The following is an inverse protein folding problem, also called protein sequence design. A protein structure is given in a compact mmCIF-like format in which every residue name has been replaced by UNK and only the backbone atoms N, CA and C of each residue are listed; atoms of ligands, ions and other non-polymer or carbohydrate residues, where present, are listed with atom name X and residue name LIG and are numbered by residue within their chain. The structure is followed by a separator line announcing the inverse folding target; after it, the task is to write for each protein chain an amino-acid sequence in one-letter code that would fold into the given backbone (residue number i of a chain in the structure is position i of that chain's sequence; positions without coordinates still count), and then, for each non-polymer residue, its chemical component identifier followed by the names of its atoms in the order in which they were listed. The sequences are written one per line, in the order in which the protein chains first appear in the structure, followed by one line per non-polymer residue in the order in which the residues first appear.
data_IF_848281860710
#
_entry.id   IF_848281860710
#
_cell.length_a   1.000
_cell.length_b   1.000
_cell.length_c   1.000
_cell.angle_alpha   90.00
_cell.angle_beta   90.00
_cell.angle_gamma   90.00
#
_symmetry.space_group_name_H-M   'P 1'
#
loop_
_entity.id
_entity.type
_entity.pdbx_description
1 polymer ?
#
# COMPACT_ATOMS: atom_id res chain seq x y z
N UNK A 1 -6.09 23.23 -9.30
CA UNK A 1 -7.26 22.90 -7.99
C UNK A 1 -7.19 21.75 -8.40
N UNK A 2 -6.81 21.11 -7.02
CA UNK A 2 -6.29 19.53 -6.92
C UNK A 2 -7.53 19.04 -5.91
N UNK A 3 -8.27 18.17 -5.97
CA UNK A 3 -9.44 17.31 -5.33
C UNK A 3 -9.10 16.55 -4.35
N UNK A 4 -7.32 16.77 -3.78
CA UNK A 4 -7.25 16.22 -2.81
C UNK A 4 -7.10 16.85 -1.02
N UNK A 5 -8.43 17.38 -1.19
CA UNK A 5 -8.19 17.98 -0.20
C UNK A 5 -9.50 17.00 0.73
N UNK A 6 -9.16 16.40 1.17
CA UNK A 6 -9.81 15.52 1.84
C UNK A 6 -10.10 15.68 3.89
N UNK A 7 -11.13 16.47 3.73
CA UNK A 7 -11.49 16.81 5.22
C UNK A 7 -12.24 15.86 6.08
N UNK A 8 -11.89 14.54 5.84
CA UNK A 8 -12.22 13.45 6.94
C UNK A 8 -11.16 12.74 7.08
N UNK A 9 -10.46 12.85 8.75
CA UNK A 9 -9.75 11.73 9.31
C UNK A 9 -8.50 10.61 8.68
N UNK A 10 -8.20 11.01 7.67
CA UNK A 10 -6.90 9.77 7.62
C UNK A 10 -6.57 10.10 5.90
N UNK A 11 -5.46 10.09 5.75
CA UNK A 11 -4.79 10.15 4.20
C UNK A 11 -4.67 8.64 3.51
N UNK A 12 -5.23 7.80 4.68
CA UNK A 12 -4.88 6.76 3.96
C UNK A 12 -5.87 5.91 3.73
N UNK A 13 -5.59 5.48 1.96
CA UNK A 13 -6.84 4.76 0.82
C UNK A 13 -7.56 3.55 1.99
N UNK A 14 -6.87 2.92 2.84
CA UNK A 14 -7.37 2.02 3.83
C UNK A 14 -7.83 2.48 5.23
N UNK A 15 -9.37 2.50 5.30
CA UNK A 15 -10.43 2.60 5.85
C UNK A 15 -9.77 1.94 7.54
N UNK A 16 -9.25 1.01 7.78
CA UNK A 16 -8.79 0.20 8.81
C UNK A 16 -7.45 0.51 8.96
N UNK A 17 -6.44 1.37 8.60
CA UNK A 17 -5.27 1.44 8.89
C UNK A 17 -5.10 3.29 9.24
N UNK A 18 -4.24 3.50 9.87
CA UNK A 18 -3.43 4.51 10.50
C UNK A 18 -3.32 5.64 9.53
N UNK A 19 -3.84 6.84 9.53
CA UNK A 19 -3.05 8.22 8.58
C UNK A 19 -1.57 7.70 8.02
N UNK A 20 -1.63 8.36 6.69
CA UNK A 20 -0.02 7.60 5.88
C UNK A 20 0.52 9.13 6.46
N UNK A 21 1.18 9.25 7.78
CA UNK A 21 1.85 10.89 8.13
C UNK A 21 2.92 10.56 7.68
N UNK A 22 3.76 11.68 6.98
CA UNK A 22 5.51 11.63 6.71
C UNK A 22 6.37 11.91 7.84
N UNK A 23 5.57 12.79 9.10
CA UNK A 23 6.12 12.79 10.51
C UNK A 23 6.39 11.31 11.14
N UNK A 24 6.19 10.65 10.63
CA UNK A 24 6.02 9.11 11.54
C UNK A 24 5.64 8.67 12.88
N UNK A 25 5.02 9.67 13.18
CA UNK A 25 3.49 9.75 14.73
C UNK A 25 2.89 8.58 14.71
N UNK A 26 2.61 7.55 13.70
CA UNK A 26 2.24 6.52 13.79
C UNK A 26 3.53 5.41 14.98
N UNK A 27 3.02 5.68 16.53
CA UNK A 27 4.26 5.03 17.38
C UNK A 27 4.70 3.62 17.33
N UNK A 28 6.03 3.50 17.18
CA UNK A 28 6.37 2.46 17.93
C UNK A 28 6.35 2.26 19.06
N UNK A 29 5.50 1.73 19.73
CA UNK A 29 4.93 1.06 20.32
C UNK A 29 5.94 -0.21 20.99
N UNK A 30 6.99 0.16 20.61
CA UNK A 30 8.29 -0.97 21.21
C UNK A 30 8.40 -0.48 22.53
N UNK A 31 8.57 -1.56 22.97
CA UNK A 31 8.96 -2.13 24.51
C UNK A 31 10.06 -2.97 24.94
N UNK A 32 11.24 -3.16 25.65
CA UNK A 32 12.01 -3.65 25.57
C UNK A 32 11.79 -4.96 26.32
N UNK A 33 11.73 -6.21 26.05
CA UNK A 33 11.95 -7.50 25.98
C UNK A 33 11.73 -7.54 27.72
N UNK A 34 12.67 -7.23 28.03
CA UNK A 34 12.77 -7.24 30.06
C UNK A 34 11.72 -6.56 30.51
N UNK A 35 11.06 -5.70 30.30
CA UNK A 35 10.31 -4.69 30.63
C UNK A 35 9.20 -5.54 30.81
N UNK A 36 8.54 -6.22 29.31
CA UNK A 36 7.32 -6.91 29.17
C UNK A 36 7.43 -8.32 29.90
N UNK A 37 8.81 -8.54 30.13
CA UNK A 37 8.93 -9.79 31.02
C UNK A 37 8.68 -9.57 32.65
N UNK A 38 9.16 -8.38 33.34
CA UNK A 38 9.00 -8.04 34.25
C UNK A 38 7.01 -7.63 34.92
N UNK A 39 6.61 -7.31 33.43
CA UNK A 39 5.36 -7.27 33.46
C UNK A 39 4.68 -8.57 33.51
N UNK A 40 4.88 -9.45 32.89
CA UNK A 40 4.36 -10.61 32.74
C UNK A 40 4.47 -11.45 34.17
N UNK A 41 5.78 -10.87 34.81
CA UNK A 41 6.01 -11.53 36.50
C UNK A 41 5.03 -10.92 37.08
N UNK A 42 4.68 -9.70 36.76
CA UNK A 42 4.37 -8.99 38.10
C UNK A 42 2.67 -9.04 37.92
N UNK A 43 1.90 -9.46 36.89
CA UNK A 43 0.47 -9.57 36.24
C UNK A 43 0.24 -10.93 36.93
N UNK A 44 1.57 -11.66 36.66
CA UNK A 44 1.38 -13.24 37.30
C UNK A 44 1.57 -13.37 38.75
N UNK A 45 2.04 -12.74 39.15
CA UNK A 45 2.55 -13.08 40.39
C UNK A 45 3.26 -14.03 41.10
N UNK A 46 4.34 -14.01 39.75
CA UNK A 46 4.81 -15.22 39.65
C UNK A 46 6.66 -14.64 40.09
N UNK A 47 6.88 -15.07 41.37
CA UNK A 47 8.03 -14.53 42.40
C UNK A 47 9.48 -15.98 41.96
N UNK A 48 9.02 -17.07 41.26
CA UNK A 48 10.32 -18.11 40.90
C UNK A 48 10.65 -18.03 39.70
N UNK A 49 12.07 -18.53 39.78
CA UNK A 49 12.58 -18.66 37.99
C UNK A 49 12.16 -19.89 37.62
N UNK A 50 11.15 -21.01 38.34
CA UNK A 50 10.68 -22.04 37.90
C UNK A 50 9.42 -22.44 37.79
N UNK A 51 8.67 -20.85 38.29
CA UNK A 51 7.10 -20.93 38.56
C UNK A 51 7.19 -20.29 36.93
N UNK A 52 8.08 -19.03 36.57
CA UNK A 52 8.49 -18.24 35.27
C UNK A 52 8.51 -19.36 33.95
N UNK A 53 9.61 -20.29 33.99
CA UNK A 53 9.72 -21.53 33.04
C UNK A 53 8.56 -22.67 33.53
N UNK A 54 7.92 -22.66 33.91
CA UNK A 54 6.59 -23.54 33.76
C UNK A 54 5.41 -22.68 32.81
N UNK A 55 5.35 -21.39 33.63
CA UNK A 55 4.45 -20.38 32.57
C UNK A 55 4.65 -20.19 30.78
N UNK A 56 6.16 -19.89 30.67
CA UNK A 56 6.25 -19.88 29.62
C UNK A 56 5.77 -20.91 28.71
N UNK A 57 6.10 -22.10 29.45
CA UNK A 57 6.11 -23.68 28.70
C UNK A 57 4.28 -23.59 28.58
N UNK A 58 3.71 -23.49 29.62
CA UNK A 58 2.57 -23.75 29.36
C UNK A 58 1.77 -22.52 28.41
N UNK A 59 2.20 -21.41 28.28
CA UNK A 59 1.87 -20.78 26.88
C UNK A 59 2.44 -20.46 25.84
N UNK A 60 3.47 -20.95 25.73
CA UNK A 60 4.50 -20.72 24.76
C UNK A 60 3.76 -20.74 23.78
N UNK A 61 2.63 -21.51 23.07
CA UNK A 61 1.81 -21.47 21.88
C UNK A 61 1.24 -19.93 21.84
N UNK A 62 0.42 -19.39 22.79
CA UNK A 62 -0.26 -17.81 22.80
C UNK A 62 1.15 -17.14 22.74
N UNK A 63 1.96 -16.99 23.04
CA UNK A 63 2.89 -15.80 23.46
C UNK A 63 3.42 -16.11 21.54
N UNK A 64 3.71 -17.19 21.36
CA UNK A 64 3.98 -17.07 19.89
C UNK A 64 3.20 -16.52 18.65
N UNK A 65 2.10 -16.80 19.27
CA UNK A 65 1.02 -16.13 18.02
C UNK A 65 0.83 -14.76 18.46
N UNK A 66 0.75 -14.48 20.00
CA UNK A 66 0.53 -13.10 20.25
C UNK A 66 1.89 -12.28 19.61
N UNK A 67 3.19 -12.79 19.50
CA UNK A 67 4.21 -12.08 18.97
C UNK A 67 4.26 -11.92 17.20
N UNK A 68 3.70 -13.05 16.77
CA UNK A 68 3.32 -13.03 15.46
C UNK A 68 2.65 -12.45 15.04
N UNK A 69 1.54 -12.09 15.60
CA UNK A 69 0.32 -10.69 15.00
C UNK A 69 1.48 -9.64 15.19
N UNK A 70 1.84 -9.18 16.62
CA UNK A 70 2.52 -7.78 16.87
C UNK A 70 3.44 -7.81 15.81
N UNK A 71 4.03 -8.34 15.74
CA UNK A 71 5.90 -8.35 14.38
C UNK A 71 4.73 -7.78 13.19
N UNK A 72 3.83 -8.86 13.26
CA UNK A 72 3.08 -8.09 11.09
C UNK A 72 2.62 -6.82 11.37
N UNK A 73 2.11 -6.43 12.53
CA UNK A 73 1.46 -5.12 12.81
C UNK A 73 2.12 -3.76 12.49
N UNK A 74 3.45 -4.24 12.77
CA UNK A 74 4.83 -3.42 12.97
C UNK A 74 5.40 -3.80 11.83
N UNK A 75 5.09 -4.55 10.97
CA UNK A 75 5.62 -4.46 8.87
C UNK A 75 4.58 -4.40 8.30
N UNK A 76 3.39 -3.93 8.34
CA UNK A 76 2.66 -3.32 8.22
C UNK A 76 1.20 -4.25 7.85
N UNK A 77 0.87 -4.67 6.50
CA UNK A 77 -0.37 -5.42 6.13
C UNK A 77 -0.27 -6.72 6.39
N UNK A 78 -0.79 -6.95 7.83
CA UNK A 78 -1.01 -8.48 7.88
C UNK A 78 -1.97 -9.24 7.36
N UNK A 79 -1.75 -10.53 6.73
CA UNK A 79 -2.54 -11.23 6.08
C UNK A 79 -3.42 -12.10 6.77
N UNK A 80 -3.11 -12.53 8.09
CA UNK A 80 -3.78 -13.03 9.60
C UNK A 80 -5.18 -12.59 9.28
N UNK A 81 -4.97 -10.78 9.85
CA UNK A 81 -5.98 -10.22 10.24
C UNK A 81 -7.28 -9.84 9.02
N UNK A 82 -7.03 -10.07 7.82
CA UNK A 82 -7.75 -9.53 6.78
C UNK A 82 -8.74 -10.22 6.46
N UNK A 83 -8.79 -11.55 7.16
CA UNK A 83 -9.76 -12.73 6.86
C UNK A 83 -11.09 -12.31 7.65
N UNK A 84 -11.89 -10.98 7.21
CA UNK A 84 -13.24 -10.66 7.62
C UNK A 84 -14.40 -10.02 6.74
N UNK A 85 -15.38 -9.57 7.08
CA UNK A 85 -16.32 -9.09 6.06
C UNK A 85 -15.86 -7.96 5.48
N UNK A 86 -14.87 -7.13 5.92
CA UNK A 86 -14.54 -6.09 4.94
C UNK A 86 -13.27 -6.37 3.69
N UNK A 87 -13.11 -7.51 3.92
CA UNK A 87 -12.34 -8.42 2.58
C UNK A 87 -13.02 -9.45 1.95
N UNK A 88 -13.78 -9.42 1.57
CA UNK A 88 -14.48 -10.77 0.63
C UNK A 88 -13.50 -10.85 -0.52
N UNK A 89 -13.20 -12.52 0.21
CA UNK A 89 -12.12 -13.39 -0.92
C UNK A 89 -12.69 -13.30 -2.32
N UNK A 90 -13.91 -12.81 -2.72
CA UNK A 90 -14.17 -12.24 -4.10
C UNK A 90 -13.44 -11.04 -4.62
N UNK A 91 -12.66 -10.23 -4.33
CA UNK A 91 -11.91 -9.45 -5.14
C UNK A 91 -10.90 -10.41 -5.79
N UNK A 92 -11.61 -10.43 -6.89
CA UNK A 92 -10.37 -11.03 -8.16
C UNK A 92 -8.95 -10.23 -7.92
N UNK A 93 -8.13 -11.08 -7.78
CA UNK A 93 -6.86 -10.55 -7.48
C UNK A 93 -6.05 -10.62 -9.22
N UNK A 94 -6.95 -10.02 -10.20
CA UNK A 94 -6.49 -9.74 -11.85
C UNK A 94 -6.11 -8.02 -11.74
N UNK A 95 -5.21 -7.95 -11.78
CA UNK A 95 -4.28 -6.63 -12.14
C UNK A 95 -5.43 -5.72 -13.08
N UNK A 96 -5.95 -4.68 -12.47
CA UNK A 96 -6.54 -3.77 -13.30
C UNK A 96 -5.87 -3.41 -14.50
N UNK A 97 -6.69 -3.66 -15.51
CA UNK A 97 -5.93 -3.33 -17.30
C UNK A 97 -6.87 -2.33 -17.72
N UNK A 98 -5.94 -1.30 -18.36
CA UNK A 98 -6.93 -0.30 -18.97
C UNK A 98 -7.03 -0.35 -20.37
N UNK A 99 -8.14 0.32 -20.82
CA UNK A 99 -9.07 -0.10 -22.21
C UNK A 99 -8.22 0.29 -23.56
N UNK A 100 -7.80 1.17 -22.89
CA UNK A 100 -6.90 2.14 -24.19
C UNK A 100 -5.60 2.80 -23.55
N UNK A 101 -4.93 3.59 -24.93
CA UNK A 101 -3.76 3.76 -23.91
C UNK A 101 -4.16 6.20 -23.83
N UNK A 102 -5.45 6.22 -23.99
CA UNK A 102 -6.10 7.11 -24.00
C UNK A 102 -7.01 6.92 -22.26
N UNK A 103 -6.82 5.74 -22.01
CA UNK A 103 -8.17 5.38 -20.79
C UNK A 103 -7.49 5.60 -19.29
N UNK A 104 -7.74 6.91 -19.16
CA UNK A 104 -7.99 7.89 -17.40
C UNK A 104 -8.69 7.18 -16.60
N UNK A 105 -9.19 5.95 -16.75
CA UNK A 105 -10.31 5.05 -15.54
C UNK A 105 -9.30 4.27 -15.10
N UNK A 106 -9.79 4.39 -13.56
CA UNK A 106 -9.11 3.21 -12.73
C UNK A 106 -9.81 3.57 -11.27
N UNK A 107 -9.45 2.20 -10.73
CA UNK A 107 -10.24 1.65 -9.59
C UNK A 107 -9.79 3.07 -8.56
N UNK A 108 -10.90 2.77 -7.65
CA UNK A 108 -10.06 3.78 -6.03
C UNK A 108 -9.31 2.90 -5.11
N UNK A 109 -8.24 3.23 -5.05
CA UNK A 109 -7.13 3.03 -4.50
C UNK A 109 -6.04 2.69 -5.32
N UNK A 110 -5.99 2.49 -6.54
CA UNK A 110 -5.35 2.16 -7.47
C UNK A 110 -3.76 2.76 -7.58
N UNK A 111 -2.56 1.57 -7.19
CA UNK A 111 -1.31 2.33 -7.33
C UNK A 111 -0.96 3.30 -8.36
N UNK A 112 -0.39 4.06 -8.05
CA UNK A 112 0.49 5.00 -8.61
C UNK A 112 1.71 5.30 -8.12
N UNK A 113 2.77 5.27 -9.40
CA UNK A 113 4.09 5.74 -8.92
C UNK A 113 4.84 6.95 -10.05
N UNK A 114 5.96 7.46 -9.32
CA UNK A 114 6.26 8.92 -10.23
C UNK A 114 6.91 7.36 -11.50
N UNK A 115 7.67 6.74 -11.31
CA UNK A 115 8.21 6.45 -12.66
C UNK A 115 6.87 5.35 -13.53
N UNK A 116 5.43 5.16 -13.22
CA UNK A 116 4.71 4.82 -13.53
C UNK A 116 4.02 6.06 -13.87
N UNK A 117 3.56 7.26 -13.75
CA UNK A 117 3.22 8.24 -13.93
C UNK A 117 3.93 8.74 -15.34
N UNK A 118 5.36 8.92 -14.97
CA UNK A 118 6.18 9.11 -16.68
C UNK A 118 6.24 8.13 -17.59
N UNK A 119 6.41 6.58 -16.90
CA UNK A 119 5.97 5.94 -18.08
C UNK A 119 4.96 5.77 -19.08
N UNK A 120 3.44 5.81 -18.16
CA UNK A 120 2.50 6.28 -18.76
C UNK A 120 2.01 7.15 -19.92
N UNK A 121 2.20 8.58 -19.25
CA UNK A 121 3.05 9.44 -19.92
C UNK A 121 3.30 9.75 -21.69
N UNK A 122 4.90 9.03 -21.12
CA UNK A 122 5.56 9.23 -22.44
C UNK A 122 4.93 7.87 -23.59
N UNK A 123 3.95 7.04 -23.38
CA UNK A 123 3.50 6.34 -24.20
C UNK A 123 1.86 6.66 -24.44
N UNK A 124 1.53 7.82 -23.41
CA UNK A 124 0.30 8.27 -24.30
C UNK A 124 1.07 9.34 -25.49
N UNK A 125 1.98 9.90 -25.09
CA UNK A 125 1.92 11.01 -26.64
C UNK A 125 2.70 9.98 -27.72
N UNK A 126 3.66 8.86 -26.98
CA UNK A 126 3.85 8.18 -28.84
C UNK A 126 2.56 7.41 -29.67
N UNK A 127 1.39 6.94 -28.75
CA UNK A 127 0.62 6.46 -28.79
C UNK A 127 -0.30 7.72 -30.27
N UNK A 128 0.05 8.62 -30.20
CA UNK A 128 -0.59 10.23 -30.88
C UNK A 128 0.49 10.51 -31.46
N UNK A 129 1.64 9.90 -31.51
CA UNK A 129 2.54 10.00 -33.25
C UNK A 129 2.15 9.55 -34.66
N UNK A 130 1.53 10.90 -34.95
CA UNK A 130 1.17 10.60 -36.71
C UNK A 130 2.51 10.85 -37.66
N UNK A 131 2.65 10.08 -38.01
CA UNK A 131 3.34 10.71 -39.57
C UNK A 131 2.68 10.81 -40.59
N UNK A 132 2.66 12.57 -40.64
CA UNK A 132 1.71 13.04 -42.26
C UNK A 132 2.71 12.36 -43.64
N UNK A 133 1.70 11.67 -44.18
CA UNK A 133 2.14 11.24 -45.69
C UNK A 133 2.02 12.41 -46.03
N UNK A 134 2.42 12.79 -47.17
CA UNK A 134 2.55 13.68 -48.63
C UNK A 134 2.77 13.30 -49.43
N UNK A 135 2.01 13.26 -50.56
CA UNK A 135 1.89 12.66 -51.60
C UNK A 135 2.74 13.52 -52.97
N UNK A 136 3.56 13.46 -53.52
CA UNK A 136 4.39 14.02 -54.35
C UNK A 136 3.38 15.28 -55.33
N UNK A 137 2.03 15.28 -55.53
CA UNK A 137 1.45 16.55 -56.09
C UNK A 137 0.74 17.40 -54.92
N UNK A 138 0.27 17.00 -53.72
CA UNK A 138 0.35 18.09 -52.56
C UNK A 138 1.52 18.32 -51.75
N UNK A 139 2.82 17.52 -52.36
CA UNK A 139 3.58 18.38 -51.83
C UNK A 139 4.53 19.72 -52.66
N UNK A 140 4.40 19.09 -53.93
CA UNK A 140 4.36 20.41 -55.17
C UNK A 140 3.54 21.24 -55.03
N UNK A 141 2.44 21.32 -54.38
CA UNK A 141 1.09 22.49 -54.77
C UNK A 141 0.77 23.16 -53.10
N UNK A 142 1.86 22.47 -51.98
CA UNK A 142 1.33 23.11 -50.41
C UNK A 142 2.42 23.34 -49.83
N UNK A 143 4.24 22.96 -50.55
CA UNK A 143 4.71 23.19 -49.93
C UNK A 143 5.27 22.19 -48.69
N UNK A 144 6.14 22.00 -47.78
CA UNK A 144 6.93 21.31 -46.62
C UNK A 144 6.10 21.91 -45.35
N UNK A 145 4.64 21.20 -45.09
CA UNK A 145 3.56 21.85 -44.19
C UNK A 145 5.04 21.92 -42.63
N UNK A 146 4.69 22.81 -41.96
CA UNK A 146 5.66 23.23 -40.35
C UNK A 146 5.27 22.15 -39.36
N UNK A 147 5.42 21.02 -39.03
CA UNK A 147 5.78 20.56 -37.70
C UNK A 147 5.57 21.48 -36.61
N UNK A 148 4.28 21.39 -35.94
CA UNK A 148 3.85 22.89 -35.15
C UNK A 148 4.00 21.98 -33.27
#
# INVERSE_FOLDING_TARGET
MSWATCYSGSNNIHFNFPPIMMDGRNYATWQPGAVVNDKIRENNNITSNWDYRTFLQKNAVKIMQANSVSSCNNCGACPVMYTGAQNPITQSNTPYVFSSALDSSQPFGYETSDLKNVYLSRHELQSRMMAPSISQSEYLTRGIPRAN
#
